data_IF_538305579895
#
_entry.id   IF_538305579895
#
_cell.length_a   1.000
_cell.length_b   1.000
_cell.length_c   1.000
_cell.angle_alpha   90.00
_cell.angle_beta   90.00
_cell.angle_gamma   90.00
#
_symmetry.space_group_name_H-M   'P 1'
#
loop_
_entity.id
_entity.type
_entity.pdbx_description
1 polymer ?
#
# COMPACT_ATOMS: atom_id res chain seq x y z
N UNK A 1 2.29 -37.47 -15.90
CA UNK A 1 2.04 -36.81 -14.60
C UNK A 1 3.54 -36.56 -14.08
N UNK A 2 3.94 -35.19 -14.69
CA UNK A 2 5.45 -34.76 -14.42
C UNK A 2 5.34 -33.50 -14.21
N UNK A 3 5.25 -33.32 -12.62
CA UNK A 3 5.72 -31.95 -12.22
C UNK A 3 6.67 -31.89 -11.75
N UNK A 4 7.89 -30.85 -12.72
CA UNK A 4 9.18 -31.02 -12.20
C UNK A 4 9.21 -30.15 -10.95
N UNK A 5 10.03 -30.66 -10.39
CA UNK A 5 10.70 -30.29 -8.61
C UNK A 5 11.02 -28.92 -8.71
N UNK A 6 10.15 -28.38 -7.73
CA UNK A 6 10.05 -26.64 -7.54
C UNK A 6 11.20 -26.09 -6.56
N UNK A 7 12.23 -25.45 -6.96
CA UNK A 7 13.16 -24.65 -6.48
C UNK A 7 12.36 -24.07 -5.20
N UNK A 8 12.50 -24.25 -3.84
CA UNK A 8 11.93 -23.35 -2.52
C UNK A 8 12.39 -22.02 -2.47
N UNK A 9 11.17 -20.91 -2.40
CA UNK A 9 11.47 -19.59 -1.93
C UNK A 9 12.25 -19.07 -1.98
N UNK A 10 13.24 -18.74 -3.39
CA UNK A 10 13.36 -17.46 -3.97
C UNK A 10 13.30 -16.71 -4.58
N UNK A 11 13.17 -15.43 -4.50
CA UNK A 11 12.69 -14.42 -5.64
C UNK A 11 13.70 -13.77 -6.15
N UNK A 12 13.67 -14.01 -7.05
CA UNK A 12 14.85 -13.24 -8.05
C UNK A 12 14.36 -11.48 -7.78
N UNK A 13 15.64 -10.96 -7.68
CA UNK A 13 15.92 -9.59 -7.69
C UNK A 13 14.83 -8.64 -8.14
N UNK A 14 14.75 -9.20 -9.84
CA UNK A 14 13.68 -8.55 -10.49
C UNK A 14 12.55 -9.28 -10.16
N UNK A 15 11.99 -10.17 -9.81
CA UNK A 15 10.99 -10.65 -9.02
C UNK A 15 10.50 -9.68 -8.53
N UNK A 16 11.31 -9.79 -7.33
CA UNK A 16 10.91 -8.48 -6.13
C UNK A 16 10.77 -6.97 -6.35
N UNK A 17 11.10 -7.05 -7.74
CA UNK A 17 10.58 -5.53 -8.04
C UNK A 17 9.51 -5.35 -8.48
N UNK A 18 9.04 -6.66 -9.78
CA UNK A 18 8.32 -6.72 -10.30
C UNK A 18 6.42 -7.09 -9.21
N UNK A 19 7.30 -7.97 -8.27
CA UNK A 19 5.69 -8.11 -7.13
C UNK A 19 5.18 -6.77 -6.36
N UNK A 20 6.63 -5.81 -6.19
CA UNK A 20 6.27 -4.75 -5.50
C UNK A 20 5.62 -3.54 -6.07
N UNK A 21 6.05 -3.57 -7.47
CA UNK A 21 5.56 -2.79 -8.47
C UNK A 21 4.09 -3.10 -8.67
N UNK A 22 3.68 -4.49 -9.19
CA UNK A 22 2.39 -4.85 -9.09
C UNK A 22 1.37 -4.44 -7.73
N UNK A 23 1.95 -4.50 -6.73
CA UNK A 23 0.87 -4.23 -5.80
C UNK A 23 0.71 -3.19 -5.71
N UNK A 24 1.90 -2.01 -5.71
CA UNK A 24 1.49 -0.45 -5.59
C UNK A 24 0.97 0.20 -7.13
N UNK A 25 0.84 -0.09 -7.63
CA UNK A 25 0.66 0.49 -9.43
C UNK A 25 -0.67 0.82 -9.36
N UNK A 26 -1.79 -0.22 -8.86
CA UNK A 26 -3.59 0.55 -8.65
C UNK A 26 -3.25 1.51 -7.72
N UNK A 27 -2.80 1.90 -6.79
CA UNK A 27 -2.78 3.05 -6.00
C UNK A 27 -2.14 3.98 -6.18
N UNK A 28 -0.98 3.62 -7.34
CA UNK A 28 -0.61 5.18 -7.77
C UNK A 28 -0.94 5.70 -9.02
N UNK A 29 -1.65 4.84 -9.96
CA UNK A 29 -2.77 4.65 -10.95
C UNK A 29 -3.58 6.49 -10.39
N UNK A 30 -4.29 5.14 -9.21
CA UNK A 30 -5.95 6.08 -8.17
C UNK A 30 -5.15 7.71 -8.07
N UNK A 31 -3.91 7.59 -7.83
CA UNK A 31 -3.13 8.54 -6.82
C UNK A 31 -3.03 10.10 -7.71
N UNK A 32 -2.17 9.42 -9.31
CA UNK A 32 -1.84 10.29 -10.26
C UNK A 32 -3.43 11.27 -10.81
N UNK A 33 -4.30 10.92 -10.73
CA UNK A 33 -5.97 11.24 -11.08
C UNK A 33 -5.80 12.56 -10.25
N UNK A 34 -4.99 13.95 -10.47
CA UNK A 34 -4.68 14.80 -9.90
C UNK A 34 -6.02 15.95 -9.54
N UNK A 35 -7.43 15.51 -10.00
CA UNK A 35 -8.70 16.05 -9.42
C UNK A 35 -9.13 15.91 -8.13
N UNK A 36 -8.73 14.95 -7.72
CA UNK A 36 -9.31 14.48 -6.15
C UNK A 36 -7.94 15.06 -5.50
N UNK A 37 -6.91 15.63 -5.15
CA UNK A 37 -5.97 16.33 -4.07
C UNK A 37 -6.14 17.53 -4.65
N UNK A 38 -6.82 17.60 -5.97
CA UNK A 38 -6.74 19.10 -5.98
C UNK A 38 -7.48 20.14 -5.46
N UNK A 39 -9.14 19.27 -4.97
CA UNK A 39 -9.95 19.83 -3.98
C UNK A 39 -9.40 20.46 -2.12
N UNK A 40 -8.31 19.32 -2.07
CA UNK A 40 -7.57 19.57 -0.81
C UNK A 40 -7.02 21.02 -0.90
N UNK A 41 -5.47 20.68 -2.22
CA UNK A 41 -4.30 21.46 -2.01
C UNK A 41 -4.44 22.79 -2.97
N UNK A 42 -4.99 22.87 -3.98
CA UNK A 42 -5.40 23.18 -5.69
C UNK A 42 -4.21 23.12 -6.19
N UNK A 43 -3.65 24.02 -6.63
CA UNK A 43 -2.61 24.18 -7.96
C UNK A 43 -1.38 23.34 -7.06
N UNK A 44 -0.85 23.17 -5.61
CA UNK A 44 0.11 22.87 -5.17
C UNK A 44 0.16 21.64 -4.46
N UNK A 45 -0.68 20.55 -5.57
CA UNK A 45 -0.78 18.98 -5.83
C UNK A 45 0.75 18.60 -6.04
N UNK A 46 1.28 19.04 -6.93
CA UNK A 46 2.92 18.09 -7.76
C UNK A 46 3.65 18.41 -6.31
N UNK A 47 3.45 19.72 -5.54
CA UNK A 47 4.57 19.86 -4.33
C UNK A 47 3.96 18.87 -3.39
N UNK A 48 3.05 19.12 -3.24
CA UNK A 48 2.85 17.93 -2.07
C UNK A 48 3.00 16.48 -2.42
N UNK A 49 3.03 15.88 -3.38
CA UNK A 49 3.75 14.63 -4.02
C UNK A 49 5.29 14.56 -4.11
N UNK A 50 5.91 15.52 -4.70
CA UNK A 50 7.52 15.64 -3.89
C UNK A 50 7.77 15.49 -2.47
N UNK A 51 7.05 16.27 -1.61
CA UNK A 51 7.22 16.13 -0.38
C UNK A 51 6.94 14.60 0.31
N UNK A 52 5.68 14.24 -0.58
CA UNK A 52 5.36 12.79 0.23
C UNK A 52 6.45 12.08 0.03
N UNK A 53 7.15 12.10 -1.46
CA UNK A 53 8.17 10.95 -1.67
C UNK A 53 9.04 10.92 -1.25
N UNK A 54 9.81 12.27 -0.96
CA UNK A 54 10.91 12.80 -0.27
C UNK A 54 10.95 11.95 1.54
N UNK A 55 9.66 11.90 2.02
CA UNK A 55 9.30 11.36 3.04
C UNK A 55 9.29 9.73 3.29
N UNK A 56 8.80 9.58 2.19
CA UNK A 56 8.84 7.74 1.79
C UNK A 56 10.36 7.35 1.11
N UNK A 57 10.90 8.04 0.45
CA UNK A 57 12.28 8.07 0.47
C UNK A 57 13.69 7.66 1.91
N UNK A 58 12.92 8.31 2.48
CA UNK A 58 13.84 8.37 3.93
C UNK A 58 13.54 6.81 4.49
N UNK A 59 12.03 6.91 4.61
CA UNK A 59 11.75 5.25 5.57
C UNK A 59 12.39 4.46 4.19
N UNK A 60 12.58 4.16 3.20
CA UNK A 60 12.76 3.10 2.38
C UNK A 60 14.40 2.95 2.84
N UNK A 61 15.16 4.19 2.51
CA UNK A 61 16.88 4.22 3.38
C UNK A 61 16.96 3.86 4.60
N UNK A 62 16.43 3.86 5.42
CA UNK A 62 16.06 3.32 7.04
C UNK A 62 16.02 1.72 7.00
N UNK A 63 15.08 1.17 6.04
CA UNK A 63 14.86 -0.10 6.21
C UNK A 63 16.17 -0.64 5.19
N UNK A 64 16.47 -0.14 3.93
CA UNK A 64 17.79 -0.62 3.36
C UNK A 64 19.22 -0.65 4.39
N UNK A 65 19.38 0.61 5.46
CA UNK A 65 20.19 -0.19 5.83
C UNK A 65 20.21 -0.76 7.11
N UNK A 66 18.98 -1.18 7.44
CA UNK A 66 18.38 -2.02 8.90
C UNK A 66 18.59 -3.68 8.03
N UNK A 67 18.08 -4.10 7.35
CA UNK A 67 18.13 -4.81 6.32
C UNK A 67 19.05 -5.86 5.97
N UNK A 68 20.18 -4.65 5.62
CA UNK A 68 21.42 -5.15 5.41
C UNK A 68 22.34 -5.09 6.77
N UNK A 69 22.10 -5.17 7.84
CA UNK A 69 22.58 -5.78 9.10
C UNK A 69 21.68 -7.25 9.70
N UNK A 70 20.45 -6.93 9.48
CA UNK A 70 19.16 -7.81 9.86
C UNK A 70 18.10 -8.33 9.15
N UNK A 71 19.22 -9.95 8.75
CA UNK A 71 18.32 -10.65 7.29
C UNK A 71 17.19 -11.39 8.22
N UNK A 72 15.96 -10.63 8.06
CA UNK A 72 14.98 -11.58 8.96
C UNK A 72 13.61 -11.21 8.59
N UNK A 73 12.72 -12.48 8.35
CA UNK A 73 11.39 -12.26 7.33
C UNK A 73 10.29 -11.59 8.39
N UNK A 74 10.51 -10.65 9.63
CA UNK A 74 10.02 -10.14 10.31
C UNK A 74 9.61 -8.67 10.16
N UNK A 75 9.97 -8.15 9.37
CA UNK A 75 9.68 -6.42 8.41
C UNK A 75 9.80 -5.93 9.63
N UNK A 76 9.12 -4.70 9.49
CA UNK A 76 9.07 -3.33 10.95
C UNK A 76 9.20 -4.23 12.01
N UNK A 77 8.36 -5.04 12.32
CA UNK A 77 8.08 -5.70 13.88
C UNK A 77 9.82 -6.50 14.72
N UNK A 78 10.30 -7.20 13.38
CA UNK A 78 11.47 -7.79 13.38
C UNK A 78 12.43 -6.73 13.72
N UNK A 79 12.77 -5.58 12.50
CA UNK A 79 13.84 -4.66 12.85
C UNK A 79 13.59 -3.54 13.97
N UNK A 80 12.65 -3.16 14.10
CA UNK A 80 12.36 -2.24 15.28
C UNK A 80 12.44 -2.99 16.59
N UNK A 81 11.95 -4.46 16.75
CA UNK A 81 11.88 -5.32 18.10
C UNK A 81 14.13 -5.52 18.14
N UNK A 82 14.84 -5.34 17.05
CA UNK A 82 15.89 -5.69 16.99
C UNK A 82 16.49 -4.41 17.44
N UNK A 83 16.65 -3.08 17.27
CA UNK A 83 17.31 -1.65 17.05
C UNK A 83 16.89 -0.67 18.41
N UNK A 84 15.45 -1.29 18.71
CA UNK A 84 14.82 -0.02 19.83
C UNK A 84 14.51 -0.82 20.86
N UNK A 85 13.89 -1.97 20.97
CA UNK A 85 13.83 -3.12 21.53
C UNK A 85 12.54 -3.78 21.51
N UNK A 86 12.32 -4.67 22.36
CA UNK A 86 10.76 -6.04 22.42
C UNK A 86 9.45 -4.78 22.03
N UNK A 87 9.61 -3.44 23.08
CA UNK A 87 8.44 -3.24 23.48
C UNK A 87 8.07 -2.49 21.98
N UNK A 88 8.97 -1.71 21.18
CA UNK A 88 9.26 -0.58 20.22
C UNK A 88 8.58 -1.92 18.72
N UNK A 89 8.96 -3.27 19.23
CA UNK A 89 8.44 -3.98 17.89
C UNK A 89 7.27 -4.52 18.04
N UNK A 90 6.36 -4.62 19.66
CA UNK A 90 5.48 -5.41 19.63
C UNK A 90 4.58 -4.11 19.12
N UNK A 91 4.81 -2.78 19.74
CA UNK A 91 3.83 -1.65 19.02
C UNK A 91 3.88 -1.63 17.79
N UNK A 92 5.01 -1.60 16.78
CA UNK A 92 5.08 -1.85 14.99
C UNK A 92 4.56 -2.97 14.71
N UNK A 93 4.42 -4.47 15.27
CA UNK A 93 3.54 -5.34 14.48
C UNK A 93 2.44 -4.79 14.80
N UNK A 94 1.66 -4.15 16.19
CA UNK A 94 0.48 -3.85 15.53
C UNK A 94 -0.31 -2.75 14.87
N UNK A 95 0.79 -2.00 14.64
CA UNK A 95 0.50 -0.71 13.71
C UNK A 95 1.00 -1.32 11.82
N UNK A 96 1.90 -2.47 11.90
CA UNK A 96 1.65 -2.75 10.79
C UNK A 96 -0.06 -3.57 10.09
N UNK A 97 -0.35 -4.10 11.49
CA UNK A 97 -1.69 -5.29 11.41
C UNK A 97 -2.91 -4.28 11.18
N UNK A 98 -3.20 -3.25 12.05
CA UNK A 98 -3.77 -1.72 11.29
C UNK A 98 -3.70 -1.37 9.85
N UNK A 99 -2.41 -1.38 9.43
CA UNK A 99 -2.27 -1.11 8.35
C UNK A 99 -2.90 -1.99 6.92
N UNK A 100 -2.73 -3.08 7.38
CA UNK A 100 -2.93 -4.40 6.57
C UNK A 100 -4.96 -4.14 6.46
N UNK A 101 -5.56 -4.22 8.03
CA UNK A 101 -6.71 -3.95 7.72
C UNK A 101 -7.19 -2.57 7.51
N UNK A 102 -6.57 -1.60 7.47
CA UNK A 102 -6.65 -0.40 6.71
C UNK A 102 -7.00 -0.26 5.09
N UNK A 103 -5.53 -0.85 4.59
CA UNK A 103 -5.90 -1.69 3.00
C UNK A 103 -6.79 -2.77 2.76
N UNK A 104 -7.15 -3.64 3.80
CA UNK A 104 -8.83 -4.29 3.12
C UNK A 104 -9.85 -3.74 2.82
N UNK A 105 -10.03 -2.72 3.97
CA UNK A 105 -11.37 -2.09 4.08
C UNK A 105 -11.36 -0.97 2.82
N UNK A 106 -9.94 -0.48 2.77
CA UNK A 106 -10.14 1.02 1.68
C UNK A 106 -9.88 0.45 -0.17
N UNK A 107 -9.16 -0.71 -0.23
CA UNK A 107 -9.51 -2.25 -1.61
C UNK A 107 -11.03 -2.34 -1.63
N UNK A 108 -11.45 -2.86 -0.72
CA UNK A 108 -13.00 -2.97 -0.98
C UNK A 108 -14.02 -1.83 -1.34
N UNK A 109 -13.80 -0.73 -0.34
CA UNK A 109 -14.13 0.71 -0.41
C UNK A 109 -14.03 1.06 -1.80
N UNK A 110 -12.85 0.98 -2.69
CA UNK A 110 -12.52 1.18 -3.81
C UNK A 110 -13.25 0.72 -4.70
N UNK A 111 -13.25 -0.96 -4.68
CA UNK A 111 -14.10 -1.57 -5.60
C UNK A 111 -15.44 -1.10 -5.47
N UNK A 112 -16.16 -0.93 -4.21
CA UNK A 112 -17.29 -1.08 -4.06
C UNK A 112 -17.90 0.65 -5.25
N UNK A 113 -16.90 1.45 -5.25
CA UNK A 113 -17.15 2.26 -5.74
C UNK A 113 -16.83 2.41 -7.81
N UNK A 114 -16.08 1.40 -8.06
CA UNK A 114 -15.81 1.42 -9.32
C UNK A 114 -17.00 0.60 -9.84
N UNK A 115 -17.39 -0.51 -9.09
CA UNK A 115 -18.22 -1.30 -9.10
C UNK A 115 -19.68 -0.61 -9.30
N UNK A 116 -20.20 -0.03 -8.40
CA UNK A 116 -21.60 0.69 -8.69
C UNK A 116 -21.26 1.90 -9.71
N UNK A 117 -20.60 2.68 -10.05
CA UNK A 117 -20.63 3.20 -11.13
C UNK A 117 -20.05 2.78 -12.58
N UNK A 118 -19.85 1.27 -12.59
CA UNK A 118 -19.82 1.06 -13.68
C UNK A 118 -21.40 0.18 -14.16
N UNK A 119 -21.78 -0.58 -12.87
CA UNK A 119 -23.52 -0.74 -13.19
C UNK A 119 -23.98 0.34 -13.23
N UNK A 120 -24.03 1.77 -13.25
CA UNK A 120 -24.60 2.83 -13.29
C UNK A 120 -24.65 3.25 -14.77
N UNK A 121 -23.16 2.70 -15.18
CA UNK A 121 -22.66 3.60 -16.99
C UNK A 121 -23.58 2.23 -17.89
N UNK A 122 -23.37 1.03 -17.32
CA UNK A 122 -24.01 0.41 -18.58
C UNK A 122 -25.48 -0.57 -18.33
N UNK A 123 -26.03 0.14 -16.66
CA UNK A 123 -27.39 -1.29 -16.74
C UNK A 123 -28.02 0.09 -16.52
N UNK A 124 -27.93 1.39 -16.58
CA UNK A 124 -28.52 2.47 -15.60
C UNK A 124 -29.06 2.24 -14.07
N UNK A 125 -28.57 0.89 -13.41
CA UNK A 125 -28.92 0.55 -11.72
C UNK A 125 -28.43 1.91 -11.41
N UNK A 126 -29.57 2.85 -10.62
CA UNK A 126 -29.37 3.46 -9.42
C UNK A 126 -29.22 3.03 -8.25
N UNK A 127 -27.93 2.71 -7.67
CA UNK A 127 -27.53 2.06 -6.43
C UNK A 127 -28.26 3.13 -5.34
N UNK A 128 -28.95 3.43 -4.36
CA UNK A 128 -29.26 4.16 -3.53
C UNK A 128 -28.00 4.76 -2.87
N UNK A 129 -27.42 5.83 -3.42
CA UNK A 129 -26.21 7.06 -2.79
C UNK A 129 -26.65 6.93 -0.96
N UNK A 130 -27.27 6.24 -0.10
CA UNK A 130 -27.60 6.54 1.27
C UNK A 130 -26.13 6.50 2.46
N UNK A 131 -25.30 6.50 2.12
CA UNK A 131 -24.19 6.54 2.99
C UNK A 131 -22.65 7.85 2.91
N UNK A 132 -22.35 8.26 1.92
CA UNK A 132 -21.58 9.34 1.21
C UNK A 132 -21.06 10.48 1.37
N UNK A 133 -22.14 11.15 2.54
CA UNK A 133 -22.18 12.32 3.35
C UNK A 133 -22.21 12.22 5.19
N UNK A 134 -21.55 10.94 5.66
CA UNK A 134 -21.19 10.78 7.31
C UNK A 134 -20.11 10.63 6.87
N UNK A 135 -18.53 11.04 6.60
CA UNK A 135 -17.37 11.56 6.41
C UNK A 135 -16.73 12.53 5.68
#
# INVERSE_FOLDING_TARGET
>A
MEQPAKKSGTLSFWGAIALSLSIMAPTLAMSLNGAQPATMVGPAVPLTFLLSFGGVALVAYSFVRLTGRFHHAGSVYALAGATIGPRAGFFSGWGLLGVYFGFIITTSSATALFLTTLLDRLFGVQVPSSSASCW
#
